data_IF_641181485838
#
_entry.id   IF_641181485838
#
_cell.length_a   1.000
_cell.length_b   1.000
_cell.length_c   1.000
_cell.angle_alpha   90.00
_cell.angle_beta   90.00
_cell.angle_gamma   90.00
#
_symmetry.space_group_name_H-M   'P 1'
#
loop_
_entity.id
_entity.type
_entity.pdbx_description
1 polymer ?
#
# COMPACT_ATOMS: atom_id res chain seq x y z
N UNK A 1 12.56 -14.56 -6.74
CA UNK A 1 11.25 -15.99 -6.32
C UNK A 1 11.46 -16.37 -7.29
N UNK A 2 11.69 -17.79 -7.37
CA UNK A 2 11.33 -19.14 -8.28
C UNK A 2 9.77 -19.24 -8.48
N UNK A 3 9.43 -19.56 -9.09
CA UNK A 3 8.24 -20.53 -8.84
C UNK A 3 8.93 -21.81 -7.90
N UNK A 4 7.98 -21.91 -6.93
CA UNK A 4 7.60 -23.19 -5.93
C UNK A 4 6.45 -23.87 -6.21
N UNK A 5 6.50 -24.46 -6.21
CA UNK A 5 4.76 -25.56 -7.18
C UNK A 5 3.37 -25.17 -6.23
N UNK A 6 3.87 -24.73 -5.15
CA UNK A 6 2.82 -24.83 -4.11
C UNK A 6 2.56 -23.35 -3.80
N UNK A 7 2.61 -22.46 -4.65
CA UNK A 7 2.07 -20.88 -4.54
C UNK A 7 1.06 -20.72 -5.72
N UNK A 8 0.24 -20.44 -4.62
CA UNK A 8 -1.16 -19.94 -5.57
C UNK A 8 -1.21 -18.83 -6.84
N UNK A 9 -1.26 -19.38 -7.92
CA UNK A 9 -0.80 -18.62 -9.41
C UNK A 9 -1.15 -17.33 -8.92
N UNK A 10 0.06 -16.53 -9.95
CA UNK A 10 0.07 -15.09 -9.88
C UNK A 10 -1.72 -14.55 -9.65
N UNK A 11 -2.30 -15.23 -10.22
CA UNK A 11 -3.69 -15.01 -10.96
C UNK A 11 -4.54 -14.95 -9.36
N UNK A 12 -4.32 -15.46 -8.27
CA UNK A 12 -5.21 -15.54 -7.15
C UNK A 12 -4.88 -13.97 -6.79
N UNK A 13 -3.50 -13.91 -6.34
CA UNK A 13 -2.79 -12.59 -6.05
C UNK A 13 -3.53 -11.45 -6.59
N UNK A 14 -3.71 -11.52 -8.06
CA UNK A 14 -4.14 -10.56 -8.64
C UNK A 14 -5.57 -9.91 -8.31
N UNK A 15 -6.26 -10.91 -8.66
CA UNK A 15 -7.84 -10.66 -8.56
C UNK A 15 -8.13 -10.42 -6.81
N UNK A 16 -7.02 -10.82 -5.90
CA UNK A 16 -7.37 -9.52 -4.97
C UNK A 16 -6.68 -8.28 -4.63
N UNK A 17 -5.71 -7.99 -5.81
CA UNK A 17 -5.74 -6.51 -6.02
C UNK A 17 -3.88 -6.64 -6.24
N UNK A 18 -3.33 -7.65 -5.54
CA UNK A 18 -1.82 -7.14 -5.72
C UNK A 18 -1.07 -7.09 -7.15
N UNK A 19 0.15 -6.76 -7.33
CA UNK A 19 0.66 -6.98 -8.37
C UNK A 19 2.14 -6.79 -7.84
N UNK A 20 2.80 -7.51 -9.07
CA UNK A 20 3.96 -8.10 -8.66
C UNK A 20 5.05 -8.03 -9.97
N UNK A 21 6.21 -8.53 -10.24
CA UNK A 21 7.26 -8.13 -11.46
C UNK A 21 7.72 -7.24 -10.89
N UNK A 22 8.48 -6.54 -12.26
CA UNK A 22 9.30 -5.55 -12.48
C UNK A 22 9.23 -4.23 -12.63
N UNK A 23 7.64 -3.79 -12.94
CA UNK A 23 6.85 -2.39 -13.67
C UNK A 23 6.24 -1.71 -12.48
N UNK A 24 6.21 -0.46 -12.65
CA UNK A 24 5.57 0.29 -11.52
C UNK A 24 4.93 1.61 -11.54
N UNK A 25 4.00 1.82 -11.60
CA UNK A 25 3.87 3.30 -11.38
C UNK A 25 4.64 4.78 -10.85
N UNK A 26 5.99 4.54 -10.32
CA UNK A 26 6.74 4.93 -9.59
C UNK A 26 7.76 5.78 -10.88
N UNK A 27 7.41 4.86 -12.13
CA UNK A 27 8.46 5.55 -13.42
C UNK A 27 7.84 6.38 -14.01
N UNK A 28 7.03 6.99 -12.92
CA UNK A 28 6.04 8.05 -13.60
C UNK A 28 5.57 8.97 -12.26
N UNK A 29 4.69 8.65 -11.57
CA UNK A 29 3.87 8.92 -10.73
C UNK A 29 4.14 8.98 -8.99
N UNK A 30 3.84 9.76 -8.08
CA UNK A 30 4.70 9.33 -6.51
C UNK A 30 2.87 8.37 -6.54
N UNK A 31 2.94 8.18 -4.97
CA UNK A 31 1.38 7.34 -4.97
C UNK A 31 0.06 8.64 -4.62
N UNK A 32 0.69 9.76 -5.40
CA UNK A 32 -0.84 10.72 -5.83
C UNK A 32 -1.81 10.93 -4.99
N UNK A 33 -1.21 10.86 -3.10
CA UNK A 33 -2.03 10.88 -2.26
C UNK A 33 -3.06 12.13 -2.32
N UNK A 34 -3.01 13.69 -2.84
CA UNK A 34 -3.81 14.43 -3.01
C UNK A 34 -5.46 14.38 -4.00
N UNK A 35 -4.76 13.29 -4.99
CA UNK A 35 -5.26 13.13 -6.07
C UNK A 35 -6.13 11.86 -5.56
N UNK A 36 -5.92 11.33 -4.74
CA UNK A 36 -6.76 10.03 -4.08
C UNK A 36 -7.60 10.70 -3.37
N UNK A 37 -7.63 11.49 -2.55
CA UNK A 37 -8.27 12.31 -1.46
C UNK A 37 -9.39 12.80 -2.23
N UNK A 38 -8.82 13.80 -2.79
CA UNK A 38 -9.86 14.75 -3.96
C UNK A 38 -10.98 13.53 -4.89
N UNK A 39 -10.39 12.22 -5.25
CA UNK A 39 -11.66 11.39 -6.04
C UNK A 39 -11.87 10.52 -5.06
N UNK A 40 -11.88 10.47 -3.91
CA UNK A 40 -12.54 9.38 -2.43
C UNK A 40 -13.64 10.47 -2.24
N UNK A 41 -13.20 11.72 -2.11
CA UNK A 41 -14.29 12.55 -2.18
C UNK A 41 -15.39 12.81 -2.80
N UNK A 42 -14.83 12.82 -3.88
CA UNK A 42 -16.15 13.27 -4.91
C UNK A 42 -17.06 11.87 -5.06
N UNK A 43 -16.48 11.27 -5.08
CA UNK A 43 -17.01 9.48 -5.36
C UNK A 43 -18.03 9.15 -4.31
N UNK A 44 -19.39 8.69 -4.23
CA UNK A 44 -20.13 8.12 -3.44
C UNK A 44 -19.80 6.42 -3.03
N UNK A 45 -19.81 6.14 -1.55
CA UNK A 45 -19.33 5.03 -0.99
C UNK A 45 -19.75 3.87 -1.92
N UNK A 46 -20.55 3.48 -2.79
CA UNK A 46 -20.49 2.32 -3.87
C UNK A 46 -20.32 2.82 -4.77
N UNK A 47 -19.11 3.56 -5.26
CA UNK A 47 -19.03 3.87 -6.31
C UNK A 47 -18.50 2.94 -7.12
N UNK A 48 -18.74 2.56 -8.49
CA UNK A 48 -18.11 1.55 -9.06
C UNK A 48 -17.03 2.11 -10.12
N UNK A 49 -16.32 1.31 -10.65
CA UNK A 49 -14.97 1.06 -11.52
C UNK A 49 -15.10 2.71 -12.73
N UNK A 50 -16.39 2.25 -13.43
CA UNK A 50 -16.84 3.63 -14.22
C UNK A 50 -17.13 5.22 -13.63
N UNK A 51 -17.48 5.22 -12.43
CA UNK A 51 -17.78 6.02 -11.67
C UNK A 51 -16.81 7.06 -11.47
N UNK A 52 -15.74 6.34 -11.15
CA UNK A 52 -14.07 6.86 -10.89
C UNK A 52 -13.32 7.07 -12.46
N UNK A 53 -13.72 6.56 -13.11
CA UNK A 53 -13.24 6.85 -14.59
C UNK A 53 -13.56 8.32 -15.12
N UNK A 54 -15.08 8.31 -14.79
CA UNK A 54 -15.90 9.68 -15.24
C UNK A 54 -15.85 10.50 -13.97
N UNK A 55 -15.30 10.51 -12.76
CA UNK A 55 -14.80 11.62 -12.20
C UNK A 55 -13.83 11.95 -12.38
N UNK A 56 -12.55 11.23 -12.86
CA UNK A 56 -11.34 12.01 -13.38
C UNK A 56 -11.34 12.51 -14.81
N UNK A 57 -12.07 12.03 -15.52
CA UNK A 57 -11.80 12.35 -16.55
C UNK A 57 -12.80 13.23 -17.32
N UNK A 58 -13.92 12.86 -17.29
CA UNK A 58 -15.29 13.69 -17.61
C UNK A 58 -15.16 15.03 -16.93
N UNK A 59 -15.68 14.55 -15.48
CA UNK A 59 -15.38 15.79 -14.32
C UNK A 59 -14.37 16.48 -13.95
N UNK A 60 -13.54 16.13 -14.29
CA UNK A 60 -11.70 16.66 -13.41
C UNK A 60 -11.72 16.90 -12.37
N UNK A 61 -12.23 15.76 -11.61
CA UNK A 61 -12.17 16.41 -10.08
C UNK A 61 -10.92 16.32 -10.07
N UNK A 62 -9.62 16.34 -10.41
CA UNK A 62 -8.25 16.06 -10.67
C UNK A 62 -7.58 17.61 -10.62
N UNK A 63 -8.60 18.24 -11.48
CA UNK A 63 -8.27 19.42 -11.74
C UNK A 63 -7.30 19.76 -13.09
N UNK A 64 -7.12 18.69 -13.91
CA UNK A 64 -6.10 18.38 -14.55
C UNK A 64 -6.56 19.52 -16.00
N UNK A 65 -4.97 19.65 -16.44
CA UNK A 65 -5.42 20.90 -17.69
C UNK A 65 -5.89 20.56 -19.36
N UNK A 66 -5.57 19.13 -19.10
CA UNK A 66 -5.54 18.48 -20.51
C UNK A 66 -6.75 17.44 -20.78
N UNK A 67 -7.60 16.86 -21.22
CA UNK A 67 -8.05 15.74 -21.37
C UNK A 67 -7.15 14.35 -21.62
N UNK A 68 -5.99 14.44 -22.13
CA UNK A 68 -4.73 13.84 -21.99
C UNK A 68 -4.04 13.25 -20.41
N UNK A 69 -3.54 14.31 -19.77
CA UNK A 69 -3.60 14.54 -18.88
C UNK A 69 -4.59 14.20 -17.48
N UNK A 70 -5.85 14.15 -18.20
CA UNK A 70 -6.76 13.35 -16.82
C UNK A 70 -6.86 11.91 -17.41
N UNK A 71 -7.04 11.64 -18.33
CA UNK A 71 -6.76 9.78 -19.03
C UNK A 71 -5.31 9.54 -18.28
N UNK A 72 -4.18 10.18 -18.58
CA UNK A 72 -2.95 9.24 -17.68
C UNK A 72 -3.14 9.60 -16.29
N UNK A 73 -3.96 10.66 -15.54
CA UNK A 73 -3.72 10.44 -14.01
C UNK A 73 -4.92 9.22 -13.95
N UNK A 74 -6.07 8.98 -14.43
CA UNK A 74 -7.16 7.87 -14.22
C UNK A 74 -6.34 6.59 -14.25
N UNK A 75 -5.18 6.37 -15.27
CA UNK A 75 -4.22 5.14 -15.18
C UNK A 75 -3.69 4.68 -14.49
N UNK A 76 -2.93 5.90 -13.98
CA UNK A 76 -1.80 6.04 -12.67
C UNK A 76 -2.41 5.27 -11.32
N UNK A 77 -3.66 6.22 -11.23
CA UNK A 77 -4.63 5.75 -10.12
C UNK A 77 -4.80 4.21 -10.30
N UNK A 78 -5.51 3.83 -11.24
CA UNK A 78 -5.54 2.39 -11.43
C UNK A 78 -4.41 1.60 -11.00
N UNK A 79 -3.58 1.60 -11.58
CA UNK A 79 -2.18 1.15 -11.66
C UNK A 79 -1.65 0.88 -10.01
N UNK A 80 -1.69 2.29 -9.10
CA UNK A 80 -1.78 2.03 -7.72
C UNK A 80 -2.15 1.76 -6.84
N UNK A 81 -3.98 1.68 -7.26
CA UNK A 81 -5.22 1.79 -6.24
C UNK A 81 -5.92 0.55 -6.73
N UNK A 82 -5.95 0.34 -8.29
CA UNK A 82 -7.36 -0.55 -8.58
C UNK A 82 -8.20 0.53 -8.90
N UNK A 83 -8.61 1.29 -8.12
CA UNK A 83 -9.97 2.04 -8.32
C UNK A 83 -11.40 1.19 -8.95
N UNK A 84 -11.74 -0.08 -8.41
CA UNK A 84 -12.25 -1.27 -8.88
C UNK A 84 -12.62 -1.84 -7.20
N UNK A 85 -13.90 -1.74 -6.92
CA UNK A 85 -14.42 -2.06 -5.82
C UNK A 85 -14.73 -3.82 -5.82
N UNK A 86 -14.46 -4.44 -7.11
CA UNK A 86 -14.01 -5.86 -6.93
C UNK A 86 -12.54 -6.29 -6.09
N UNK A 87 -11.94 -5.00 -6.20
CA UNK A 87 -10.42 -5.94 -5.83
C UNK A 87 -10.35 -5.69 -3.94
N UNK A 88 -10.59 -6.73 -2.95
CA UNK A 88 -10.50 -6.73 -1.70
C UNK A 88 -9.54 -5.20 -1.24
N UNK A 89 -8.27 -4.93 -1.73
CA UNK A 89 -7.05 -4.47 -1.19
C UNK A 89 -8.00 -2.93 -0.94
N UNK A 90 -8.25 -2.47 -2.47
CA UNK A 90 -8.98 -1.49 -2.40
C UNK A 90 -10.34 -0.77 -2.10
N UNK A 91 -10.62 -2.27 -1.92
CA UNK A 91 -12.27 -1.93 -1.34
C UNK A 91 -12.51 -1.07 0.28
N UNK A 92 -11.28 -2.31 0.93
CA UNK A 92 -11.06 -2.37 2.84
C UNK A 92 -9.92 -1.00 2.13
N UNK A 93 -9.43 -0.64 1.58
CA UNK A 93 -8.43 0.69 1.89
C UNK A 93 -9.61 1.65 1.87
N UNK A 94 -10.52 1.47 0.60
CA UNK A 94 -11.88 2.90 1.14
C UNK A 94 -12.40 2.95 2.06
N UNK A 95 -12.98 1.54 2.89
CA UNK A 95 -13.53 1.38 3.67
C UNK A 95 -13.05 2.07 4.87
N UNK A 96 -11.28 1.75 4.68
CA UNK A 96 -10.93 2.64 6.47
C UNK A 96 -10.64 4.11 6.24
N UNK A 97 -10.45 4.67 4.37
CA UNK A 97 -10.14 5.89 4.37
C UNK A 97 -11.40 6.80 5.05
N UNK A 98 -12.79 6.40 5.22
CA UNK A 98 -13.64 7.50 5.69
C UNK A 98 -13.83 7.13 7.20
N UNK A 99 -13.32 5.84 7.82
CA UNK A 99 -13.03 5.51 9.06
C UNK A 99 -11.27 6.13 9.98
N UNK A 100 -10.79 6.20 9.12
CA UNK A 100 -9.22 7.03 9.74
C UNK A 100 -8.84 7.95 9.12
N UNK A 101 -8.86 9.21 8.83
CA UNK A 101 -8.89 10.42 8.35
C UNK A 101 -7.06 10.76 8.94
N UNK A 102 -6.73 10.36 9.87
CA UNK A 102 -5.37 10.68 10.37
C UNK A 102 -4.46 9.31 9.70
N UNK A 103 -5.10 7.92 9.49
CA UNK A 103 -4.56 6.80 8.76
C UNK A 103 -4.28 6.92 7.41
N UNK A 104 -4.68 8.05 6.52
CA UNK A 104 -4.69 8.15 4.95
C UNK A 104 -3.85 7.85 4.72
N UNK A 105 -2.49 8.57 4.83
CA UNK A 105 -0.93 8.62 4.08
C UNK A 105 -0.18 7.11 4.01
N UNK A 106 -0.85 6.90 5.10
CA UNK A 106 -0.37 4.88 5.86
C UNK A 106 -1.15 3.89 4.70
N UNK A 107 -2.73 4.36 4.50
CA UNK A 107 -3.27 3.68 4.32
C UNK A 107 -2.71 3.56 2.33
N UNK A 108 -3.05 4.16 2.01
CA UNK A 108 -2.61 4.81 0.44
C UNK A 108 -1.14 4.22 0.15
N UNK A 109 0.24 4.56 0.92
CA UNK A 109 1.58 3.99 0.96
C UNK A 109 1.45 2.21 0.97
N UNK A 110 0.63 2.03 1.53
CA UNK A 110 0.44 0.39 1.79
C UNK A 110 -0.19 -0.35 0.56
N UNK A 111 -1.06 0.37 0.10
CA UNK A 111 -1.76 -0.14 -0.92
C UNK A 111 -1.05 0.25 -2.24
N UNK A 112 -0.27 0.85 -2.49
CA UNK A 112 0.51 1.47 -3.55
C UNK A 112 1.67 0.17 -3.58
N UNK A 113 2.64 0.28 -2.08
CA UNK A 113 2.99 -0.65 -2.00
C UNK A 113 2.82 -2.29 -2.98
N UNK A 114 1.62 -2.53 -2.44
CA UNK A 114 0.69 -3.94 -2.60
C UNK A 114 0.59 -3.96 -4.25
N UNK A 115 1.13 -3.00 -5.11
CA UNK A 115 0.35 -2.82 -6.27
C UNK A 115 1.53 -2.47 -7.38
N UNK A 116 2.97 -1.80 -6.50
CA UNK A 116 4.08 -1.08 -7.47
C UNK A 116 4.85 -1.68 -6.81
N UNK A 117 5.44 -2.74 -7.41
CA UNK A 117 6.64 -3.47 -6.90
C UNK A 117 8.00 -2.61 -7.22
N UNK A 118 8.13 -1.72 -7.87
CA UNK A 118 9.49 -0.86 -7.36
C UNK A 118 9.28 0.29 -6.21
N UNK A 119 8.27 0.54 -5.91
CA UNK A 119 7.79 1.39 -4.32
C UNK A 119 8.16 0.39 -3.34
N UNK A 120 7.74 -0.82 -3.27
CA UNK A 120 8.04 -1.73 -2.93
C UNK A 120 9.07 -2.32 -2.15
N UNK A 121 10.14 -2.17 -3.24
CA UNK A 121 11.29 -2.62 -3.00
C UNK A 121 12.02 -1.54 -2.27
N UNK A 122 12.09 -0.40 -2.56
CA UNK A 122 12.37 1.23 -1.51
C UNK A 122 12.23 0.60 -0.37
N UNK A 123 11.24 0.00 -0.14
CA UNK A 123 11.15 0.25 1.48
C UNK A 123 12.26 -0.29 2.63
N UNK A 124 12.99 -0.93 1.92
CA UNK A 124 14.09 -2.20 2.54
C UNK A 124 15.36 -1.01 2.69
N UNK A 125 15.68 0.10 1.80
CA UNK A 125 16.44 1.50 2.16
C UNK A 125 15.90 1.92 3.35
N UNK A 126 14.58 2.48 3.46
CA UNK A 126 13.95 3.16 4.53
C UNK A 126 13.71 2.51 5.77
N UNK A 127 13.88 1.59 5.85
CA UNK A 127 13.51 0.58 7.03
C UNK A 127 14.95 0.76 7.94
N UNK A 128 15.94 0.79 6.91
CA UNK A 128 17.47 0.56 7.64
C UNK A 128 18.14 1.80 8.19
N UNK A 129 17.34 3.00 7.74
CA UNK A 129 17.21 4.10 8.20
C UNK A 129 17.13 4.67 9.33
N UNK A 130 17.77 5.34 10.83
CA UNK A 130 17.62 5.70 11.74
C UNK A 130 17.01 7.11 11.75
N UNK A 131 15.86 7.06 12.70
CA UNK A 131 15.25 8.63 12.93
C UNK A 131 16.63 9.99 12.48
N UNK A 132 16.01 10.66 11.80
CA UNK A 132 17.38 11.84 11.44
C UNK A 132 18.41 11.44 10.61
N UNK A 133 18.30 10.36 10.07
CA UNK A 133 19.12 10.10 9.32
C UNK A 133 18.86 10.61 7.69
N UNK A 134 19.91 11.47 7.13
CA UNK A 134 19.96 11.99 5.64
C UNK A 134 19.43 10.44 4.64
N UNK A 135 19.00 10.69 3.53
CA UNK A 135 18.27 9.48 2.96
C UNK A 135 19.60 9.50 1.48
N UNK A 136 20.16 8.21 1.44
CA UNK A 136 21.98 8.20 0.64
C UNK A 136 20.65 8.31 -0.80
N UNK A 137 20.79 8.70 -1.61
CA UNK A 137 20.22 8.12 -3.04
C UNK A 137 21.23 6.64 -3.69
N UNK A 138 22.07 6.56 -3.22
CA UNK A 138 22.85 5.68 -3.82
C UNK A 138 22.15 3.92 -3.45
N UNK A 139 21.22 4.34 -2.67
CA UNK A 139 20.73 3.03 -1.58
C UNK A 139 19.57 2.37 -2.22
N UNK A 140 19.05 3.47 -2.54
CA UNK A 140 17.60 3.50 -3.13
C UNK A 140 18.07 2.77 -5.11
N UNK A 141 19.26 3.57 -5.46
CA UNK A 141 19.17 3.02 -6.99
C UNK A 141 19.76 1.52 -6.82
N UNK A 142 20.63 1.09 -5.98
CA UNK A 142 21.56 -0.38 -6.24
C UNK A 142 20.29 -1.56 -5.78
N UNK A 143 19.52 -1.50 -4.72
CA UNK A 143 18.26 -1.79 -4.38
C UNK A 143 17.03 -2.06 -5.87
N UNK A 144 16.97 -1.00 -6.46
CA UNK A 144 16.49 -1.02 -7.44
C UNK A 144 16.85 -1.46 -9.01
N UNK A 145 17.88 -1.45 -9.15
CA UNK A 145 19.14 -2.32 -10.44
C UNK A 145 18.94 -3.66 -9.98
N UNK A 146 18.81 -4.03 -8.51
CA UNK A 146 19.14 -5.91 -8.00
C UNK A 146 17.79 -6.33 -8.50
N UNK A 147 16.97 -5.52 -8.03
CA UNK A 147 15.26 -6.09 -7.96
C UNK A 147 14.97 -6.02 -9.93
N UNK A 148 15.26 -5.03 -10.33
CA UNK A 148 14.87 -5.02 -11.77
C UNK A 148 16.12 -5.59 -12.71
N UNK A 149 16.71 -6.49 -12.20
CA UNK A 149 17.92 -7.02 -13.02
C UNK A 149 18.76 -6.15 -14.03
N UNK A 150 18.93 -4.98 -13.57
CA UNK A 150 19.46 -3.82 -14.46
C UNK A 150 18.79 -3.88 -15.28
N UNK A 151 16.98 -3.75 -15.83
CA UNK A 151 16.40 -3.29 -17.09
C UNK A 151 16.15 -2.28 -16.73
N UNK A 152 16.56 -1.21 -15.85
CA UNK A 152 15.88 -0.10 -16.18
C UNK A 152 17.30 1.14 -16.25
N UNK A 153 16.97 1.76 -16.73
CA UNK A 153 18.39 2.95 -17.63
C UNK A 153 18.57 3.57 -16.36
N UNK A 154 19.48 4.69 -16.44
CA UNK A 154 19.37 5.59 -15.17
C UNK A 154 18.67 6.64 -15.90
N UNK A 155 18.40 6.91 -16.37
CA UNK A 155 17.31 8.53 -16.41
C UNK A 155 15.83 7.88 -15.51
N UNK A 156 15.70 5.95 -16.21
CA UNK A 156 14.37 5.84 -15.19
C UNK A 156 14.39 5.55 -13.89
N UNK A 157 15.58 4.64 -13.03
CA UNK A 157 16.23 4.51 -12.17
C UNK A 157 15.63 5.93 -11.14
N UNK A 158 16.77 6.91 -12.11
CA UNK A 158 16.41 8.38 -11.09
C UNK A 158 15.11 8.85 -10.71
N UNK A 159 14.23 9.21 -11.75
CA UNK A 159 13.00 9.15 -11.78
C UNK A 159 12.39 8.17 -10.73
N UNK A 160 12.24 6.99 -10.72
CA UNK A 160 11.89 6.07 -9.93
C UNK A 160 12.75 6.00 -8.42
N UNK A 161 13.50 6.92 -8.21
CA UNK A 161 13.53 6.97 -6.74
C UNK A 161 13.31 8.47 -6.42
N UNK A 162 13.39 9.38 -7.40
CA UNK A 162 12.69 11.05 -7.21
C UNK A 162 10.95 10.62 -6.47
N UNK A 163 10.55 9.71 -7.55
CA UNK A 163 9.47 9.63 -7.15
C UNK A 163 8.78 8.66 -6.26
N UNK A 164 9.81 8.06 -5.62
CA UNK A 164 9.71 7.13 -4.24
C UNK A 164 10.05 8.05 -2.84
N UNK A 165 10.71 8.60 -3.08
CA UNK A 165 11.35 9.61 -1.76
C UNK A 165 10.15 10.65 -1.60
N UNK A 166 9.59 10.59 -2.64
CA UNK A 166 8.81 11.99 -2.45
C UNK A 166 7.33 11.09 -2.18
N UNK A 167 7.31 9.79 -2.74
CA UNK A 167 6.25 8.89 -2.13
C UNK A 167 6.17 8.37 -0.43
N UNK A 168 7.22 8.18 -0.05
CA UNK A 168 8.11 8.13 1.17
C UNK A 168 7.85 9.53 2.62
N UNK A 169 7.68 10.63 1.59
CA UNK A 169 7.31 11.79 2.18
C UNK A 169 6.08 11.89 2.37
N UNK A 170 5.38 11.22 1.45
CA UNK A 170 3.76 11.86 1.51
C UNK A 170 3.00 11.12 2.67
N UNK A 171 3.72 9.83 2.79
CA UNK A 171 3.36 8.85 4.00
C UNK A 171 3.96 9.36 5.22
N UNK A 172 5.04 9.98 5.51
CA UNK A 172 5.36 10.57 6.45
C UNK A 172 6.67 10.00 7.22
N UNK A 173 7.15 9.19 6.06
CA UNK A 173 8.58 8.47 6.92
C UNK A 173 9.48 9.02 6.14
N UNK A 174 9.48 10.30 5.24
CA UNK A 174 10.42 11.37 5.21
C UNK A 174 10.23 12.27 5.45
N UNK A 175 10.62 13.60 5.45
CA UNK A 175 10.70 15.03 5.60
C UNK A 175 11.43 15.83 4.84
N UNK A 176 11.26 16.37 3.78
CA UNK A 176 11.95 17.77 3.45
C UNK A 176 12.12 17.43 1.29
N UNK A 177 12.20 18.23 1.08
CA UNK A 177 12.08 18.45 -0.22
C UNK A 177 13.11 18.02 -1.43
N UNK A 178 14.22 18.77 -1.10
CA UNK A 178 15.50 18.21 -1.45
C UNK A 178 16.28 17.14 -0.82
N UNK A 179 16.92 17.67 0.41
CA UNK A 179 16.90 16.57 1.32
C UNK A 179 16.17 16.04 1.98
N UNK A 180 16.20 14.46 2.26
CA UNK A 180 15.17 13.55 2.76
C UNK A 180 15.49 12.94 3.70
N UNK A 181 14.98 13.53 5.15
CA UNK A 181 15.41 13.30 6.62
C UNK A 181 14.10 11.94 7.06
N UNK A 182 14.65 11.29 7.62
CA UNK A 182 13.79 9.77 8.26
C UNK A 182 12.86 10.37 9.26
N UNK A 183 11.50 10.15 9.37
CA UNK A 183 10.90 10.66 10.42
C UNK A 183 10.46 8.81 11.03
N UNK A 184 10.14 8.66 12.26
CA UNK A 184 8.88 7.65 12.36
C UNK A 184 7.85 8.13 12.44
N UNK A 185 7.27 7.06 11.77
CA UNK A 185 5.44 7.28 11.82
C UNK A 185 4.95 6.40 13.07
N UNK A 186 3.53 7.21 12.87
CA UNK A 186 2.52 6.32 14.12
C UNK A 186 1.34 5.94 13.69
N UNK A 187 1.14 4.60 12.99
CA UNK A 187 0.27 3.76 13.25
C UNK A 187 -0.98 3.97 14.00
N UNK A 188 -2.34 3.99 13.19
CA UNK A 188 -3.09 3.88 13.90
C UNK A 188 -3.77 2.07 13.97
N UNK A 189 -4.73 2.17 15.06
CA UNK A 189 -5.35 0.64 14.65
C UNK A 189 -6.01 0.54 13.48
N UNK A 190 -6.97 1.11 12.74
CA UNK A 190 -7.17 1.01 11.54
C UNK A 190 -6.31 0.82 10.51
N UNK A 191 -4.67 1.43 10.19
CA UNK A 191 -3.77 1.11 9.78
C UNK A 191 -3.29 0.05 10.10
N UNK A 192 -2.94 -0.20 11.30
CA UNK A 192 -2.51 -1.80 11.50
C UNK A 192 -3.25 -3.01 11.08
N UNK A 193 -4.41 -2.74 11.10
CA UNK A 193 -5.55 -3.88 10.81
C UNK A 193 -5.10 -4.23 9.44
N UNK A 194 -4.92 -3.18 8.30
CA UNK A 194 -5.38 -2.93 7.38
C UNK A 194 -3.71 -3.49 6.71
N UNK A 195 -2.41 -3.20 7.25
CA UNK A 195 -0.95 -4.21 7.16
C UNK A 195 -1.57 -5.23 7.50
N UNK A 196 -2.12 -5.91 8.71
CA UNK A 196 -2.52 -7.64 8.69
C UNK A 196 -3.33 -7.77 7.83
N UNK A 197 -3.89 -7.29 7.29
CA UNK A 197 -5.23 -8.09 6.72
C UNK A 197 -3.70 -8.23 5.22
N UNK A 198 -3.41 -7.50 4.38
CA UNK A 198 -1.80 -7.84 3.32
C UNK A 198 -1.15 -8.74 3.79
N UNK A 199 -0.60 -8.97 4.93
CA UNK A 199 0.29 -10.06 5.07
C UNK A 199 -0.68 -11.11 5.56
N UNK A 200 -2.11 -11.41 5.88
CA UNK A 200 -3.11 -12.26 6.05
C UNK A 200 -3.41 -12.91 4.84
N UNK A 201 -3.71 -11.77 3.71
CA UNK A 201 -4.01 -12.20 2.12
C UNK A 201 -2.89 -12.88 1.36
N UNK A 202 -1.63 -12.57 1.94
CA UNK A 202 -0.39 -13.61 1.51
C UNK A 202 -0.19 -15.02 2.13
N UNK A 203 -1.12 -15.10 3.29
CA UNK A 203 -0.47 -16.69 3.48
C UNK A 203 -0.56 -16.17 5.13
N UNK A 204 0.25 -15.23 5.57
CA UNK A 204 0.96 -15.17 6.61
C UNK A 204 -0.07 -15.45 7.87
N UNK A 205 0.26 -15.87 8.83
CA UNK A 205 -0.46 -16.47 9.92
C UNK A 205 0.23 -15.88 11.47
N UNK A 206 -1.32 -15.74 12.08
CA UNK A 206 -0.49 -15.63 13.58
C UNK A 206 0.81 -14.53 14.46
N UNK A 207 1.79 -15.04 14.80
CA UNK A 207 2.64 -14.30 14.86
C UNK A 207 3.62 -13.20 13.88
N UNK A 208 3.40 -14.34 12.66
CA UNK A 208 4.05 -13.99 11.75
C UNK A 208 3.70 -12.63 11.18
N UNK A 209 2.58 -12.32 11.28
CA UNK A 209 1.60 -11.18 10.56
C UNK A 209 2.21 -9.77 11.06
N UNK A 210 2.88 -9.63 12.61
CA UNK A 210 3.26 -8.74 12.69
C UNK A 210 4.65 -8.41 12.37
N UNK A 211 5.42 -9.76 11.86
CA UNK A 211 6.80 -9.47 10.93
C UNK A 211 6.95 -8.97 9.83
N UNK A 212 5.74 -8.81 9.00
CA UNK A 212 5.60 -8.70 7.49
C UNK A 212 6.19 -7.97 7.31
N UNK A 213 6.85 -7.37 6.15
CA UNK A 213 7.02 -6.10 5.15
C UNK A 213 6.27 -4.99 5.45
N UNK A 214 4.65 -5.28 5.58
CA UNK A 214 3.45 -4.46 6.12
C UNK A 214 3.38 -3.69 7.18
N UNK A 215 3.31 -4.47 8.23
CA UNK A 215 3.53 -4.45 9.50
C UNK A 215 4.98 -3.66 9.88
N UNK A 216 5.96 -3.69 8.92
CA UNK A 216 7.26 -3.04 9.58
C UNK A 216 7.30 -1.81 8.93
N UNK A 217 6.78 -1.27 7.80
CA UNK A 217 6.74 0.27 7.47
C UNK A 217 5.84 1.12 8.80
N UNK A 218 5.23 0.41 8.87
CA UNK A 218 4.45 1.29 10.68
C UNK A 218 5.89 1.81 11.23
N UNK A 219 6.74 1.54 11.46
CA UNK A 219 8.00 1.85 12.80
C UNK A 219 7.52 1.50 14.02
N UNK A 220 6.38 0.74 14.46
CA UNK A 220 5.86 0.18 15.58
C UNK A 220 6.80 -1.04 15.74
N UNK A 221 7.12 -1.43 17.17
CA UNK A 221 7.97 -2.62 17.26
C UNK A 221 6.16 -3.43 17.56
N UNK A 222 6.53 -4.94 17.69
CA UNK A 222 5.49 -5.89 17.04
C UNK A 222 4.70 -6.14 18.18
N UNK A 223 5.05 -6.07 19.74
CA UNK A 223 3.98 -5.62 20.93
C UNK A 223 3.23 -4.91 20.78
N UNK A 224 3.42 -3.67 20.23
CA UNK A 224 3.10 -2.52 20.38
C UNK A 224 1.90 -2.51 18.98
N UNK A 225 2.54 -3.20 17.88
CA UNK A 225 1.59 -3.38 16.63
C UNK A 225 0.11 -4.65 17.48
N UNK A 226 0.76 -5.62 17.90
CA UNK A 226 -0.52 -6.39 18.84
C UNK A 226 -1.72 -5.70 19.54
N UNK A 227 -1.05 -4.69 20.40
CA UNK A 227 -2.26 -3.61 21.30
C UNK A 227 -3.27 -3.30 20.18
N UNK A 228 -2.32 -1.91 19.21
CA UNK A 228 -2.88 -1.56 17.96
C UNK A 228 -3.90 -2.51 17.65
N UNK A 229 -3.56 -3.65 17.04
CA UNK A 229 -4.81 -5.04 16.20
C UNK A 229 -5.57 -5.36 17.70
N UNK A 230 -5.56 -4.99 18.84
CA UNK A 230 -6.60 -5.20 20.05
C UNK A 230 -7.42 -4.23 20.13
N UNK A 231 -6.50 -2.90 19.66
CA UNK A 231 -7.46 -2.23 19.40
C UNK A 231 -8.78 -2.06 18.53
N UNK A 232 -7.89 -1.92 17.07
CA UNK A 232 -9.07 -2.46 15.73
C UNK A 232 -9.98 -3.84 16.30
N UNK A 233 -9.99 -4.48 16.97
CA UNK A 233 -11.36 -5.75 17.21
C UNK A 233 -11.98 -4.94 18.32
N UNK A 234 -11.34 -4.16 18.76
CA UNK A 234 -12.59 -2.95 19.83
C UNK A 234 -13.39 -2.62 19.27
N UNK A 235 -12.85 -2.14 17.92
CA UNK A 235 -13.58 -1.08 16.95
C UNK A 235 -13.89 -1.88 16.07
N UNK A 236 -14.11 -3.26 15.89
CA UNK A 236 -14.90 -4.31 15.13
C UNK A 236 -14.15 -4.23 14.02
N UNK A 237 -12.73 -3.81 13.62
CA UNK A 237 -12.40 -3.79 12.20
C UNK A 237 -11.64 -5.28 11.75
N UNK A 238 -11.44 -6.45 12.90
CA UNK A 238 -10.91 -7.68 12.56
C UNK A 238 -11.03 -8.35 13.83
N UNK A 239 -11.03 -9.61 14.30
CA UNK A 239 -10.85 -10.24 15.19
C UNK A 239 -9.37 -10.83 15.30
N UNK A 240 -9.07 -10.60 16.91
CA UNK A 240 -7.82 -11.23 17.15
C UNK A 240 -7.61 -11.82 18.62
N UNK A 241 -7.16 -12.77 19.03
CA UNK A 241 -6.91 -13.59 19.99
C UNK A 241 -5.51 -14.05 20.72
N UNK A 242 -5.24 -13.88 21.57
CA UNK A 242 -4.08 -14.13 22.62
C UNK A 242 -4.64 -14.96 23.69
N UNK A 243 -4.25 -16.50 23.70
CA UNK A 243 -4.27 -17.50 24.52
C UNK A 243 -3.08 -18.22 24.22
N UNK A 244 -2.36 -18.59 25.81
CA UNK A 244 -1.20 -19.53 26.01
C UNK A 244 0.31 -19.16 25.02
N UNK A 245 0.53 -17.89 24.40
CA UNK A 245 1.42 -17.57 24.00
C UNK A 245 0.82 -18.12 22.76
N UNK A 246 -0.13 -18.07 21.82
CA UNK A 246 -0.77 -18.35 20.72
C UNK A 246 -1.15 -17.01 20.43
N UNK A 247 -1.58 -16.41 18.88
CA UNK A 247 -2.24 -15.51 18.40
C UNK A 247 -2.76 -16.00 17.50
N UNK A 248 -4.19 -15.93 17.11
CA UNK A 248 -4.90 -15.79 16.42
C UNK A 248 -5.56 -14.92 15.81
N UNK A 249 -5.90 -14.88 14.42
CA UNK A 249 -6.00 -13.78 13.24
C UNK A 249 -7.12 -13.78 12.70
N UNK A 250 -8.46 -13.22 12.81
CA UNK A 250 -9.36 -13.12 11.67
C UNK A 250 -9.59 -12.11 10.93
N UNK A 251 -9.41 -11.75 9.58
CA UNK A 251 -9.68 -11.26 8.61
C UNK A 251 -11.21 -10.86 8.17
N UNK A 252 -11.99 -12.08 8.60
CA UNK A 252 -13.11 -12.01 7.82
C UNK A 252 -13.88 -10.57 8.06
N UNK A 253 -13.97 -9.90 8.74
CA UNK A 253 -14.78 -8.63 8.84
C UNK A 253 -14.59 -7.81 7.86
N UNK A 254 -13.22 -7.52 6.83
CA UNK A 254 -13.15 -6.68 5.94
C UNK A 254 -13.65 -8.09 4.57
N UNK A 255 -13.50 -8.87 4.94
CA UNK A 255 -14.32 -9.70 3.61
C UNK A 255 -15.31 -10.23 3.31
N UNK A 256 -15.98 -10.06 2.13
CA UNK A 256 -16.91 -10.49 1.45
C UNK A 256 -16.99 -12.04 1.45
N UNK A 257 -18.25 -12.76 1.76
CA UNK A 257 -18.63 -14.24 1.59
C UNK A 257 -17.36 -15.14 0.60
N UNK A 258 -17.98 -14.76 -0.57
CA UNK A 258 -17.02 -15.08 -1.90
C UNK A 258 -15.87 -14.58 -2.15
N UNK A 259 -15.07 -13.53 -1.10
CA UNK A 259 -13.33 -13.39 -1.35
C UNK A 259 -12.89 -14.29 0.10
N UNK A 260 -13.71 -14.49 1.22
CA UNK A 260 -13.79 -15.38 2.53
C UNK A 260 -13.15 -17.11 1.70
N UNK A 261 -14.49 -17.79 1.00
CA UNK A 261 -14.17 -18.89 0.43
C UNK A 261 -13.11 -18.66 -0.47
N UNK A 262 -12.77 -17.89 -1.55
CA UNK A 262 -11.48 -17.65 -2.25
C UNK A 262 -10.11 -17.78 -1.38
N UNK A 263 -9.88 -17.22 -0.15
CA UNK A 263 -8.80 -16.96 0.27
C UNK A 263 -8.42 -18.46 1.34
N UNK A 264 -10.00 -19.25 1.67
CA UNK A 264 -9.73 -20.34 2.61
C UNK A 264 -9.24 -21.67 1.35
N UNK A 265 -9.49 -21.87 0.29
CA UNK A 265 -9.01 -22.70 -0.57
C UNK A 265 -7.76 -22.66 -0.95
#
# INVERSE_FOLDING_TARGET
MKQDADSLPYTFWEQIGFRFGDKGTHTSRTIMLEELSLLLHECAEDATRDDYVTAIVDYNCLGKRTAATRRLSGQRMRELYGLDPSLPIFRVLRYFWYADEKGRPLLALLTAMARDPLLRVTSLPILRMQPGEELARQQMIDVLRESTRNRLNDSTLDKVVRNASSSWTQSGHLKGRVRKIRQKVEPTPVVTAYAVLLGYLLGVRGHGLFKTLWTKVLDTPPEELISLAMDAKRFGFLDISYSGGMIEVSVDRMLTEDERRLIRE
#
